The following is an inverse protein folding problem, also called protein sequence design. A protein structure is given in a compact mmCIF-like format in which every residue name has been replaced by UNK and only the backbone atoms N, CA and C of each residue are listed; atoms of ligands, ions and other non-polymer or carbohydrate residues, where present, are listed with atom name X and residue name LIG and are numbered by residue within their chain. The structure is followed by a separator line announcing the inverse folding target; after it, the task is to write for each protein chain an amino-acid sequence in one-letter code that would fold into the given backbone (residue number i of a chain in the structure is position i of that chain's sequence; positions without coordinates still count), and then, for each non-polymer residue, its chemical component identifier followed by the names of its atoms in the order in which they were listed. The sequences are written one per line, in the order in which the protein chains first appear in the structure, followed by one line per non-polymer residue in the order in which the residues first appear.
data_IF_087341795316
#
_entry.id   IF_087341795316
#
_cell.length_a   1.000
_cell.length_b   1.000
_cell.length_c   1.000
_cell.angle_alpha   90.00
_cell.angle_beta   90.00
_cell.angle_gamma   90.00
#
_symmetry.space_group_name_H-M   'P 1'
#
loop_
_entity.id
_entity.type
_entity.pdbx_description
1 polymer ?
#
# COMPACT_ATOMS: atom_id res chain seq x y z
N UNK A 1 -1.65 -5.87 1.20
CA UNK A 1 -2.97 -5.54 0.95
C UNK A 1 -3.99 -6.46 0.39
N UNK A 2 -4.15 -7.72 -0.24
CA UNK A 2 -4.54 -8.52 -0.57
C UNK A 2 -5.14 -9.66 0.10
N UNK A 3 -4.27 -9.73 1.95
CA UNK A 3 -4.70 -10.67 2.99
C UNK A 3 -5.47 -9.49 3.62
N UNK A 4 -5.74 -8.31 3.82
CA UNK A 4 -6.63 -7.51 4.24
C UNK A 4 -8.17 -7.52 3.51
N UNK A 5 -8.20 -7.20 2.02
CA UNK A 5 -9.23 -7.27 1.48
C UNK A 5 -9.85 -8.70 1.61
N UNK A 6 -9.15 -10.14 1.32
CA UNK A 6 -10.18 -11.82 1.39
C UNK A 6 -11.07 -11.38 3.10
N UNK A 7 -10.91 -11.00 4.47
CA UNK A 7 -11.54 -10.81 5.41
C UNK A 7 -11.97 -9.31 5.27
N UNK A 8 -12.40 -8.85 4.67
CA UNK A 8 -13.28 -7.37 4.24
C UNK A 8 -12.91 -6.47 4.90
N UNK A 9 -11.56 -6.65 5.37
CA UNK A 9 -11.01 -5.19 5.81
C UNK A 9 -10.21 -4.39 4.31
N UNK A 10 -10.70 -3.23 4.88
CA UNK A 10 -9.88 -2.23 3.99
C UNK A 10 -8.54 -2.35 3.44
N UNK A 11 -7.92 -2.29 2.92
CA UNK A 11 -6.66 -2.46 2.60
C UNK A 11 -5.92 -1.09 1.44
N UNK A 12 -4.85 -0.28 2.24
CA UNK A 12 -4.84 0.67 0.94
C UNK A 12 -2.62 0.61 0.83
N UNK A 13 -3.15 0.99 -0.53
CA UNK A 13 -1.25 0.83 -1.04
C UNK A 13 -0.55 2.52 -1.41
N UNK A 14 0.23 3.03 -1.01
CA UNK A 14 1.06 4.42 -1.38
C UNK A 14 1.43 3.44 -1.92
N UNK A 15 1.16 3.87 -3.42
CA UNK A 15 2.09 4.27 -5.00
C UNK A 15 3.11 5.20 -5.03
N UNK A 16 4.16 4.95 -5.47
CA UNK A 16 5.14 6.22 -5.36
C UNK A 16 5.32 6.16 -7.06
N UNK A 17 5.60 6.88 -8.01
CA UNK A 17 6.49 7.07 -9.27
C UNK A 17 7.28 5.94 -9.47
N UNK A 18 7.28 5.58 -10.40
CA UNK A 18 8.27 4.59 -11.19
C UNK A 18 9.78 4.43 -10.93
N UNK A 19 10.05 5.49 -11.07
CA UNK A 19 11.32 5.81 -11.19
C UNK A 19 12.42 5.11 -12.07
N UNK A 20 13.37 4.48 -11.68
CA UNK A 20 13.58 3.23 -11.85
C UNK A 20 13.89 1.79 -10.88
N UNK A 21 12.75 1.93 -10.56
CA UNK A 21 11.93 0.74 -9.65
C UNK A 21 12.25 -0.94 -10.22
N UNK A 22 11.51 -0.46 -11.36
CA UNK A 22 10.95 -1.72 -12.12
C UNK A 22 11.81 -1.92 -12.96
N UNK A 23 12.67 -1.48 -13.56
CA UNK A 23 14.21 -1.82 -14.46
C UNK A 23 15.30 -1.88 -13.90
N UNK A 24 15.91 -1.30 -12.64
CA UNK A 24 17.13 -1.64 -12.17
C UNK A 24 17.24 -1.96 -10.82
N UNK A 25 16.29 -1.52 -9.91
CA UNK A 25 16.75 -1.21 -8.75
C UNK A 25 15.67 -2.12 -7.88
N UNK A 26 14.80 -2.86 -8.62
CA UNK A 26 13.60 -3.46 -7.58
C UNK A 26 14.77 -5.21 -7.68
N UNK A 27 14.59 -6.02 -6.70
CA UNK A 27 15.52 -6.29 -6.16
C UNK A 27 16.46 -7.12 -6.46
N UNK A 28 17.42 -6.68 -6.89
CA UNK A 28 18.92 -6.47 -7.47
C UNK A 28 19.87 -5.74 -6.29
N UNK A 29 21.02 -5.82 -6.47
CA UNK A 29 21.84 -5.74 -5.63
C UNK A 29 22.10 -3.72 -5.66
N UNK A 30 21.72 -3.26 -6.67
CA UNK A 30 21.42 -1.40 -6.84
C UNK A 30 20.55 -1.11 -6.33
N UNK A 31 19.83 -1.80 -5.04
CA UNK A 31 18.75 -1.27 -3.96
C UNK A 31 19.51 -0.87 -2.96
N UNK A 32 20.13 0.31 -3.44
CA UNK A 32 20.79 1.43 -2.00
C UNK A 32 20.61 2.66 -1.38
N UNK A 33 21.17 3.15 -0.17
CA UNK A 33 20.83 4.19 -0.36
C UNK A 33 20.17 5.28 -1.28
N UNK A 34 21.61 5.58 -1.85
CA UNK A 34 21.35 6.88 -2.91
C UNK A 34 20.55 6.60 -3.74
N UNK A 35 19.77 5.55 -4.42
CA UNK A 35 18.46 5.46 -4.74
C UNK A 35 17.18 6.49 -4.44
N UNK A 36 17.42 6.76 -3.14
CA UNK A 36 15.97 8.00 -1.97
C UNK A 36 16.37 9.23 -2.61
N UNK A 37 14.73 9.43 -2.79
CA UNK A 37 14.56 11.03 -3.52
C UNK A 37 14.23 11.86 -2.25
N UNK A 38 15.25 12.19 -1.35
CA UNK A 38 14.90 12.63 0.07
C UNK A 38 13.33 13.61 -0.44
N UNK A 39 13.32 14.48 -0.70
CA UNK A 39 11.90 15.63 -1.49
C UNK A 39 11.01 14.29 -0.79
N UNK A 40 10.52 13.36 -2.16
CA UNK A 40 9.89 12.43 -2.28
C UNK A 40 9.43 11.90 -0.66
N UNK A 41 10.60 11.25 0.12
CA UNK A 41 10.27 10.70 1.27
C UNK A 41 9.67 11.68 2.33
N UNK A 42 10.20 13.00 2.47
CA UNK A 42 9.60 13.92 2.81
C UNK A 42 7.91 14.24 2.45
N UNK A 43 7.86 14.19 1.36
CA UNK A 43 6.39 14.33 1.01
C UNK A 43 5.26 13.08 1.54
N UNK A 44 5.52 11.63 1.38
CA UNK A 44 5.04 10.75 1.59
C UNK A 44 4.78 10.33 3.02
N UNK A 45 6.00 10.80 3.70
CA UNK A 45 5.84 10.81 5.19
C UNK A 45 4.57 11.67 5.86
N UNK A 46 4.32 13.01 5.42
CA UNK A 46 3.43 13.82 5.50
C UNK A 46 1.89 13.43 5.47
N UNK A 47 2.08 12.49 3.73
CA UNK A 47 0.87 12.54 3.28
C UNK A 47 0.66 10.88 4.31
N UNK A 48 1.37 10.12 4.94
CA UNK A 48 0.83 8.91 5.39
C UNK A 48 0.52 8.91 6.89
N UNK A 49 1.21 10.18 7.45
CA UNK A 49 1.21 10.56 8.83
C UNK A 49 -0.38 11.16 8.10
N UNK A 50 -0.81 12.61 7.63
CA UNK A 50 -2.06 12.34 7.53
C UNK A 50 -3.35 11.66 7.45
N UNK A 51 -3.27 10.70 6.81
CA UNK A 51 -3.54 9.88 6.57
C UNK A 51 -4.27 8.67 8.06
N UNK A 52 -2.87 8.43 8.53
CA UNK A 52 -3.43 7.90 9.73
C UNK A 52 -3.68 8.38 10.80
N UNK A 53 -3.48 9.91 10.99
CA UNK A 53 -4.17 10.11 11.57
C UNK A 53 -5.59 10.77 11.43
N UNK A 54 -5.86 11.07 9.96
CA UNK A 54 -7.33 11.19 10.04
C UNK A 54 -8.08 10.10 10.29
N UNK A 55 -7.47 8.84 9.69
CA UNK A 55 -8.31 7.72 10.25
C UNK A 55 -8.43 7.16 11.53
N UNK A 56 -7.04 7.60 12.50
CA UNK A 56 -7.32 7.74 13.80
C UNK A 56 -8.22 8.29 14.56
N UNK A 57 -8.46 9.44 13.92
CA UNK A 57 -9.47 10.60 14.57
C UNK A 57 -11.07 10.54 14.01
N UNK A 58 -11.26 9.68 13.37
CA UNK A 58 -12.55 9.25 12.61
C UNK A 58 -13.68 8.69 13.49
N UNK A 59 -14.54 9.16 13.92
CA UNK A 59 -15.17 8.88 14.49
C UNK A 59 -15.83 7.45 14.00
N UNK A 60 -16.15 7.24 12.72
CA UNK A 60 -16.53 5.70 12.53
C UNK A 60 -15.83 5.13 11.96
N UNK A 61 -15.70 3.60 11.71
CA UNK A 61 -14.93 3.15 10.87
C UNK A 61 -14.56 3.39 9.63
N UNK A 62 -14.00 3.13 8.79
CA UNK A 62 -13.58 2.93 7.40
C UNK A 62 -14.47 1.82 6.63
N UNK A 63 -14.97 2.45 5.43
CA UNK A 63 -15.68 1.43 4.93
C UNK A 63 -15.29 0.20 4.72
N UNK A 64 -15.94 -0.76 4.87
CA UNK A 64 -15.72 -2.40 4.54
C UNK A 64 -16.29 -3.10 3.56
N UNK A 65 -15.22 -3.91 2.76
CA UNK A 65 -16.36 -4.29 1.54
C UNK A 65 -16.93 -5.91 2.43
N UNK A 66 -18.15 -5.55 2.10
CA UNK A 66 -19.18 -6.62 2.26
C UNK A 66 -19.12 -7.97 1.45
N UNK A 67 -18.15 -7.72 0.70
CA UNK A 67 -17.82 -8.55 -0.51
C UNK A 67 -16.77 -9.19 -0.19
N UNK A 68 -16.50 -10.26 0.33
CA UNK A 68 -15.21 -11.07 0.23
C UNK A 68 -14.76 -11.43 -1.19
N UNK A 69 -13.16 -10.76 -1.45
CA UNK A 69 -13.01 -10.82 -3.04
C UNK A 69 -13.17 -12.36 -3.11
N UNK A 70 -14.31 -12.84 -3.98
CA UNK A 70 -14.42 -14.29 -4.61
C UNK A 70 -13.14 -13.42 -6.26
N UNK A 71 -12.06 -13.76 -5.71
CA UNK A 71 -11.31 -13.99 -7.03
C UNK A 71 -11.44 -15.11 -7.40
N UNK A 72 -12.10 -15.30 -8.34
CA UNK A 72 -12.19 -16.69 -9.42
C UNK A 72 -10.77 -17.14 -9.78
N UNK A 73 -9.24 -16.78 -8.89
CA UNK A 73 -8.49 -18.15 -8.87
C UNK A 73 -8.55 -18.81 -8.41
N UNK A 74 -7.95 -19.83 -9.36
CA UNK A 74 -8.18 -21.43 -8.55
C UNK A 74 -7.60 -21.94 -7.56
N UNK A 75 -6.84 -21.10 -6.61
CA UNK A 75 -6.16 -21.34 -5.17
C UNK A 75 -6.88 -20.67 -4.09
N UNK A 76 -8.41 -20.21 -4.30
CA UNK A 76 -8.83 -19.96 -3.12
C UNK A 76 -10.41 -20.70 -3.35
N UNK A 77 -10.59 -21.83 -3.95
CA UNK A 77 -11.44 -22.71 -3.83
C UNK A 77 -11.06 -23.90 -2.85
N UNK A 78 -11.59 -23.55 -1.71
CA UNK A 78 -11.66 -24.49 -0.81
C UNK A 78 -12.19 -26.28 -0.99
#
# INVERSE_FOLDING_TARGET
NMSFLAVGLPGFRFIQDDLEFWTTTWHTSMDVYDRLVAEDLMANSVIMAGMVYCAAMHDELLPRSKNMMNNNRRWHKK
#
